data_IF_893152835640
#
_entry.id   IF_893152835640
#
_cell.length_a   1.000
_cell.length_b   1.000
_cell.length_c   1.000
_cell.angle_alpha   90.00
_cell.angle_beta   90.00
_cell.angle_gamma   90.00
#
_symmetry.space_group_name_H-M   'P 1'
#
loop_
_entity.id
_entity.type
_entity.pdbx_description
1 polymer ?
#
# COMPACT_ATOMS: atom_id res chain seq x y z
N UNK A 1 -16.27 -10.81 -14.25
CA UNK A 1 -16.35 -9.96 -12.52
C UNK A 1 -16.93 -8.95 -12.63
N UNK A 2 -17.59 -8.67 -11.97
CA UNK A 2 -18.66 -7.61 -11.69
C UNK A 2 -17.26 -6.43 -10.62
N UNK A 3 -16.97 -5.54 -10.67
CA UNK A 3 -15.76 -4.87 -9.80
C UNK A 3 -16.09 -4.32 -8.71
N UNK A 4 -15.31 -4.31 -7.73
CA UNK A 4 -16.23 -3.90 -6.49
C UNK A 4 -15.91 -2.49 -6.12
N UNK A 5 -14.84 -1.80 -6.88
CA UNK A 5 -14.46 -0.18 -6.96
C UNK A 5 -14.57 -0.29 -8.53
N UNK A 6 -15.04 0.66 -8.89
CA UNK A 6 -14.61 1.52 -10.38
C UNK A 6 -14.47 3.32 -10.61
N UNK A 7 -12.81 3.48 -10.76
CA UNK A 7 -12.53 5.20 -11.09
C UNK A 7 -12.19 5.10 -12.11
N UNK A 8 -13.31 6.36 -12.69
CA UNK A 8 -13.38 6.62 -14.20
C UNK A 8 -12.44 7.97 -14.44
N UNK A 9 -11.36 8.34 -15.11
CA UNK A 9 -10.79 10.03 -15.32
C UNK A 9 -11.14 10.94 -13.88
N UNK A 10 -10.61 10.31 -12.76
CA UNK A 10 -11.10 11.24 -11.49
C UNK A 10 -9.95 12.57 -11.11
N UNK A 11 -10.74 13.73 -11.16
CA UNK A 11 -9.56 14.40 -10.84
C UNK A 11 -10.27 15.19 -9.48
N UNK A 12 -9.10 15.71 -8.66
CA UNK A 12 -9.34 16.68 -7.72
C UNK A 12 -8.72 17.92 -7.39
N UNK A 13 -9.20 19.40 -7.58
CA UNK A 13 -8.85 19.97 -6.91
C UNK A 13 -8.52 20.62 -5.68
N UNK A 14 -8.08 21.01 -5.18
CA UNK A 14 -8.09 22.27 -3.92
C UNK A 14 -7.61 23.27 -3.90
N UNK A 15 -8.32 24.16 -4.23
CA UNK A 15 -7.83 25.67 -5.11
C UNK A 15 -7.05 25.22 -6.01
N UNK A 16 -5.92 25.82 -5.92
CA UNK A 16 -4.46 25.79 -7.52
C UNK A 16 -4.27 24.38 -7.13
N UNK A 17 -4.06 23.64 -5.96
CA UNK A 17 -3.07 22.20 -6.19
C UNK A 17 -4.12 21.02 -6.62
N UNK A 18 -3.83 20.37 -7.79
CA UNK A 18 -4.11 19.50 -8.27
C UNK A 18 -3.51 17.93 -7.58
N UNK A 19 -4.82 17.02 -6.82
CA UNK A 19 -4.14 16.14 -5.99
C UNK A 19 -4.77 15.04 -7.11
N UNK A 20 -5.25 14.97 -7.87
CA UNK A 20 -5.42 13.91 -8.52
C UNK A 20 -5.67 13.92 -10.20
N UNK A 21 -5.30 13.83 -10.99
CA UNK A 21 -4.90 14.04 -12.18
C UNK A 21 -5.95 12.78 -13.38
N UNK A 22 -7.22 12.85 -13.71
CA UNK A 22 -7.30 11.61 -14.21
C UNK A 22 -7.08 10.36 -14.03
N UNK A 23 -7.09 10.02 -12.80
CA UNK A 23 -6.72 8.61 -12.22
C UNK A 23 -8.12 7.62 -12.92
N UNK A 24 -7.89 6.40 -13.32
CA UNK A 24 -8.52 5.60 -13.80
C UNK A 24 -7.88 3.98 -13.23
N UNK A 25 -8.74 3.40 -12.52
CA UNK A 25 -8.39 1.82 -12.27
C UNK A 25 -10.29 1.14 -11.22
N UNK A 26 -9.73 -0.54 -11.65
CA UNK A 26 -11.07 -0.87 -10.89
C UNK A 26 -10.15 -1.97 -10.01
N UNK A 27 -10.96 -1.97 -9.02
CA UNK A 27 -10.47 -3.01 -8.04
C UNK A 27 -11.71 -4.29 -8.03
N UNK A 28 -11.32 -5.64 -7.97
CA UNK A 28 -11.87 -6.90 -8.11
C UNK A 28 -12.56 -7.44 -6.91
N UNK A 29 -14.05 -8.15 -7.09
CA UNK A 29 -14.12 -8.72 -5.73
C UNK A 29 -13.81 -9.65 -5.04
N UNK A 30 -13.25 -9.25 -3.77
CA UNK A 30 -12.22 -10.56 -3.55
C UNK A 30 -10.94 -9.91 -3.28
N UNK A 31 -10.77 -8.72 -4.26
CA UNK A 31 -8.98 -8.74 -4.63
C UNK A 31 -8.47 -7.89 -3.44
N UNK A 32 -7.59 -8.03 -2.98
CA UNK A 32 -6.59 -6.93 -2.09
C UNK A 32 -5.78 -6.58 -3.58
N UNK A 33 -6.31 -4.88 -3.12
CA UNK A 33 -5.79 -3.79 -4.28
C UNK A 33 -4.75 -3.19 -3.53
N UNK A 34 -3.55 -2.43 -3.78
CA UNK A 34 -2.82 -1.93 -3.45
C UNK A 34 -2.93 -0.49 -4.52
N UNK A 35 -3.24 0.92 -3.46
CA UNK A 35 -2.44 1.93 -4.20
C UNK A 35 -1.42 2.88 -3.65
N UNK A 36 -0.06 2.52 -4.31
CA UNK A 36 1.44 2.68 -4.10
C UNK A 36 1.73 3.71 -4.06
N UNK A 37 2.15 4.60 -3.66
CA UNK A 37 3.05 5.59 -3.76
C UNK A 37 3.45 6.75 -2.94
N UNK A 38 4.39 7.90 -2.70
CA UNK A 38 4.87 8.82 -1.87
C UNK A 38 4.09 9.56 -1.24
N UNK A 39 4.09 9.95 0.12
CA UNK A 39 3.36 11.45 0.91
C UNK A 39 3.16 11.79 -0.31
N UNK A 40 1.67 12.97 -0.30
CA UNK A 40 1.54 13.58 -1.09
C UNK A 40 0.98 13.09 -2.68
N UNK A 41 1.17 11.92 -3.01
CA UNK A 41 0.99 11.83 -4.11
C UNK A 41 -0.67 11.22 -4.74
N UNK A 42 -1.73 11.77 -3.58
CA UNK A 42 -2.90 11.18 -3.64
C UNK A 42 -3.86 10.61 -2.98
N UNK A 43 -2.96 9.50 -2.95
CA UNK A 43 -3.41 8.35 -2.36
C UNK A 43 -4.26 8.07 -0.77
N UNK A 44 -4.40 9.05 -0.37
CA UNK A 44 -5.68 9.87 1.01
C UNK A 44 -6.77 10.52 0.35
N UNK A 45 -6.56 11.45 -0.59
CA UNK A 45 -7.56 12.15 -1.50
C UNK A 45 -8.41 10.95 -2.26
N UNK A 46 -7.57 9.89 -2.80
CA UNK A 46 -8.54 8.96 -3.67
C UNK A 46 -9.54 8.18 -2.52
N UNK A 47 -8.90 7.68 -1.41
CA UNK A 47 -9.53 7.31 -0.19
C UNK A 47 -10.76 7.96 -0.04
N UNK A 48 -10.82 9.18 0.46
CA UNK A 48 -11.57 10.33 1.03
C UNK A 48 -12.83 10.37 0.08
N UNK A 49 -12.69 10.21 -1.39
CA UNK A 49 -13.60 10.22 -2.47
C UNK A 49 -14.29 8.80 -2.36
N UNK A 50 -13.72 8.17 -2.44
CA UNK A 50 -14.32 6.58 -2.52
C UNK A 50 -15.63 6.66 -1.15
N UNK A 51 -15.03 6.73 0.37
CA UNK A 51 -15.65 6.88 0.87
C UNK A 51 -16.13 8.04 1.25
N UNK A 52 -16.72 8.63 0.06
CA UNK A 52 -17.79 9.91 0.34
C UNK A 52 -17.60 11.07 1.32
N UNK A 53 -16.16 10.90 1.44
CA UNK A 53 -15.55 12.42 2.76
C UNK A 53 -14.91 13.71 1.80
N UNK A 54 -15.36 13.60 0.72
CA UNK A 54 -14.91 14.62 -0.55
C UNK A 54 -15.12 14.06 -1.51
N UNK A 55 -15.70 15.38 -2.49
CA UNK A 55 -16.50 15.48 -3.69
C UNK A 55 -14.97 15.47 -4.88
N UNK A 56 -15.29 14.51 -6.22
CA UNK A 56 -14.25 14.76 -6.97
C UNK A 56 -14.40 16.17 -7.82
N UNK A 57 -13.30 16.48 -8.20
CA UNK A 57 -13.95 17.88 -9.42
C UNK A 57 -14.22 17.52 -10.41
N UNK A 58 -13.93 16.56 -10.91
CA UNK A 58 -14.38 15.41 -12.20
C UNK A 58 -14.16 14.26 -12.04
N UNK A 59 -14.93 13.45 -12.63
CA UNK A 59 -15.22 11.98 -13.02
C UNK A 59 -16.08 11.63 -12.52
N UNK A 60 -15.76 10.15 -12.16
CA UNK A 60 -17.05 9.03 -11.77
C UNK A 60 -15.53 8.20 -10.99
N UNK A 61 -16.83 7.64 -9.87
CA UNK A 61 -16.50 6.91 -9.02
C UNK A 61 -17.81 5.83 -8.14
N UNK A 62 -17.77 4.28 -8.67
CA UNK A 62 -18.18 3.33 -8.40
C UNK A 62 -18.47 2.36 -7.14
N UNK A 63 -18.26 2.34 -6.20
CA UNK A 63 -18.05 1.32 -5.37
C UNK A 63 -19.62 0.74 -4.62
N UNK A 64 -19.00 -0.88 -4.71
CA UNK A 64 -20.32 -1.94 -4.72
C UNK A 64 -21.56 -1.57 -5.10
N UNK A 65 -21.22 -0.78 -6.13
CA UNK A 65 -22.68 -1.13 -7.61
C UNK A 65 -22.98 0.36 -7.19
N UNK A 66 -22.73 1.56 -6.33
CA UNK A 66 -23.01 2.83 -6.46
C UNK A 66 -22.41 3.72 -6.55
N UNK A 67 -23.26 4.70 -7.33
CA UNK A 67 -22.39 5.84 -7.23
C UNK A 67 -21.72 6.93 -6.04
N UNK A 68 -20.41 7.08 -6.27
CA UNK A 68 -20.07 7.86 -4.28
C UNK A 68 -20.36 9.02 -4.26
N UNK A 69 -21.03 9.75 -5.39
CA UNK A 69 -21.68 11.20 -5.23
C UNK A 69 -23.31 11.08 -5.52
N UNK A 70 -23.96 10.06 -6.27
CA UNK A 70 -25.14 10.08 -6.57
C UNK A 70 -25.85 9.10 -5.37
N UNK A 71 -25.60 7.99 -4.72
CA UNK A 71 -25.78 7.04 -3.52
C UNK A 71 -24.64 7.10 -2.25
N UNK A 72 -24.60 8.40 -1.74
CA UNK A 72 -23.42 7.92 -1.00
C UNK A 72 -23.74 6.97 0.54
N UNK A 73 -25.12 7.29 0.31
CA UNK A 73 -25.59 6.39 1.78
C UNK A 73 -25.73 4.73 1.37
N UNK A 74 -25.91 4.47 0.45
CA UNK A 74 -25.67 3.38 -0.09
C UNK A 74 -24.19 2.48 -0.19
N UNK A 75 -23.25 3.48 -0.75
CA UNK A 75 -21.86 3.24 -0.49
C UNK A 75 -20.85 2.97 0.83
N UNK A 76 -21.84 4.34 1.98
CA UNK A 76 -21.62 3.86 3.31
C UNK A 76 -21.96 2.28 4.10
N UNK A 77 -23.10 2.19 3.82
CA UNK A 77 -23.74 1.12 4.27
C UNK A 77 -23.37 -0.05 4.02
N UNK A 78 -22.35 -0.33 2.98
CA UNK A 78 -21.30 -1.64 2.19
C UNK A 78 -19.93 -1.06 2.22
N UNK A 79 -19.23 -0.26 2.76
CA UNK A 79 -17.86 0.32 2.98
C UNK A 79 -17.40 0.27 4.60
N UNK A 80 -16.38 -0.70 4.91
CA UNK A 80 -15.86 -0.26 6.06
C UNK A 80 -14.48 0.29 6.02
N UNK A 81 -14.14 1.10 6.94
CA UNK A 81 -13.18 2.20 6.63
C UNK A 81 -12.31 2.11 7.82
N UNK A 82 -10.48 2.19 7.81
CA UNK A 82 -9.73 1.72 8.49
C UNK A 82 -8.26 3.15 8.58
N UNK A 83 -8.57 3.97 9.39
CA UNK A 83 -7.87 5.47 9.06
C UNK A 83 -6.32 5.18 9.14
N UNK A 84 -5.51 5.58 9.18
CA UNK A 84 -4.22 5.84 9.22
C UNK A 84 -3.60 6.07 10.84
N UNK A 85 -4.56 7.11 11.40
CA UNK A 85 -4.70 7.16 12.96
C UNK A 85 -6.20 6.03 13.74
N UNK A 86 -5.80 5.42 14.40
CA UNK A 86 -6.76 4.65 15.46
C UNK A 86 -7.88 5.32 15.68
N UNK A 87 -8.79 5.20 15.42
CA UNK A 87 -10.25 5.88 15.65
C UNK A 87 -10.91 5.08 16.60
N UNK A 88 -10.21 4.33 17.89
CA UNK A 88 -10.90 3.77 18.87
C UNK A 88 -10.63 4.50 19.97
N UNK A 89 -12.00 4.83 20.70
CA UNK A 89 -11.74 5.64 22.17
C UNK A 89 -11.17 5.29 23.23
N UNK A 90 -10.04 5.37 24.02
CA UNK A 90 -9.81 4.96 24.97
C UNK A 90 -10.06 5.09 26.21
N UNK A 91 -10.92 5.71 26.20
CA UNK A 91 -11.88 5.93 27.57
C UNK A 91 -12.82 4.38 27.31
N UNK A 92 -13.07 4.15 27.20
CA UNK A 92 -14.30 3.32 26.59
C UNK A 92 -13.22 2.08 26.68
N UNK A 93 -14.78 0.76 26.97
CA UNK A 93 -14.60 -0.52 26.92
C UNK A 93 -14.24 -0.82 25.44
N UNK A 94 -13.79 -2.21 25.16
CA UNK A 94 -14.14 -3.04 23.55
C UNK A 94 -15.34 -3.20 23.45
N UNK A 95 -15.95 -3.19 24.02
CA UNK A 95 -17.50 -3.65 23.37
C UNK A 95 -18.30 -1.82 23.97
N UNK A 96 -17.87 -1.26 24.18
CA UNK A 96 -18.74 0.31 24.41
C UNK A 96 -17.96 1.21 23.25
N UNK A 97 -17.13 0.84 22.49
CA UNK A 97 -16.56 1.14 21.03
C UNK A 97 -17.61 0.28 20.42
N UNK A 98 -17.69 -0.85 20.03
CA UNK A 98 -18.23 -1.58 19.12
C UNK A 98 -19.69 -1.12 19.56
N UNK A 99 -20.22 -0.89 20.44
CA UNK A 99 -22.11 -0.42 21.11
C UNK A 99 -21.86 0.94 19.84
N UNK A 100 -20.87 1.85 20.09
CA UNK A 100 -21.01 3.08 19.43
C UNK A 100 -20.84 3.10 18.16
N UNK A 101 -19.86 2.03 17.61
CA UNK A 101 -19.62 1.67 16.28
C UNK A 101 -20.72 1.62 15.49
N UNK A 102 -21.82 0.85 16.19
CA UNK A 102 -22.99 -0.31 16.08
C UNK A 102 -24.59 0.91 15.76
N UNK A 103 -24.84 2.13 17.06
CA UNK A 103 -25.39 3.15 16.76
C UNK A 103 -25.29 4.03 15.90
N UNK A 104 -23.78 4.49 15.14
CA UNK A 104 -23.51 5.54 14.36
C UNK A 104 -23.99 4.32 12.45
N UNK A 105 -23.66 3.40 12.92
CA UNK A 105 -24.39 2.40 11.56
C UNK A 105 -25.82 2.20 11.41
N UNK A 106 -26.53 2.84 12.90
CA UNK A 106 -27.85 2.09 12.65
C UNK A 106 -28.14 0.52 13.29
N UNK A 107 -27.44 -0.25 13.24
CA UNK A 107 -27.42 -1.47 13.71
C UNK A 107 -28.20 -2.28 14.90
N UNK A 108 -29.36 -2.60 14.55
CA UNK A 108 -29.88 -3.58 15.79
C UNK A 108 -29.57 -4.27 16.49
N UNK A 109 -29.06 -5.78 15.49
CA UNK A 109 -28.86 -6.92 16.28
C UNK A 109 -27.07 -7.40 15.99
N UNK A 110 -26.38 -6.42 16.15
CA UNK A 110 -24.91 -6.22 16.53
C UNK A 110 -24.20 -6.96 17.18
N UNK A 111 -24.80 -7.46 18.66
CA UNK A 111 -24.32 -8.04 19.72
C UNK A 111 -23.46 -9.77 19.17
N UNK A 112 -24.21 -9.90 18.70
CA UNK A 112 -23.55 -11.60 18.42
C UNK A 112 -22.83 -11.21 17.37
N UNK A 113 -22.45 -10.49 16.13
CA UNK A 113 -21.78 -10.15 15.26
C UNK A 113 -20.10 -9.74 16.08
N UNK A 114 -20.36 -8.85 16.74
CA UNK A 114 -19.92 -8.20 17.88
C UNK A 114 -18.72 -9.77 18.03
N UNK A 115 -19.68 -10.18 19.05
CA UNK A 115 -18.81 -11.57 19.85
C UNK A 115 -18.27 -12.80 18.98
N UNK A 116 -18.64 -12.43 17.81
CA UNK A 116 -17.71 -13.83 16.85
C UNK A 116 -16.72 -12.77 16.31
N UNK A 117 -16.78 -11.41 16.08
CA UNK A 117 -15.63 -10.91 15.61
C UNK A 117 -14.44 -10.67 16.82
N UNK A 118 -14.75 -10.57 18.05
CA UNK A 118 -14.16 -10.36 18.96
C UNK A 118 -13.40 -11.89 19.43
N UNK A 119 -14.00 -12.83 19.35
CA UNK A 119 -13.58 -14.12 18.99
C UNK A 119 -12.76 -14.15 18.42
N UNK A 120 -12.84 -14.28 17.04
CA UNK A 120 -11.89 -14.37 15.55
C UNK A 120 -10.24 -13.53 15.52
N UNK A 121 -11.11 -12.55 16.35
CA UNK A 121 -9.84 -12.11 16.50
C UNK A 121 -8.65 -12.22 17.63
N UNK A 122 -9.37 -13.09 19.04
CA UNK A 122 -8.77 -13.13 19.98
C UNK A 122 -8.69 -12.40 20.98
N UNK A 123 -9.51 -11.61 21.15
CA UNK A 123 -9.52 -10.45 21.95
C UNK A 123 -10.51 -10.50 22.68
N UNK A 124 -11.94 -11.36 22.79
CA UNK A 124 -13.15 -11.29 23.27
C UNK A 124 -12.85 -11.24 25.01
N UNK A 125 -11.70 -12.33 25.69
CA UNK A 125 -11.74 -11.93 26.94
C UNK A 125 -11.15 -10.22 27.78
N UNK A 126 -10.98 -9.55 26.94
CA UNK A 126 -10.93 -8.34 26.67
C UNK A 126 -11.78 -7.37 26.64
N UNK A 127 -13.08 -7.51 26.28
CA UNK A 127 -14.32 -6.70 25.74
C UNK A 127 -14.90 -5.98 26.83
N UNK A 128 -14.66 -6.12 27.93
CA UNK A 128 -15.01 -5.19 29.02
C UNK A 128 -13.81 -4.23 29.60
N UNK A 129 -12.01 -4.58 29.05
CA UNK A 129 -11.30 -3.54 29.61
C UNK A 129 -11.36 -2.48 28.68
N UNK A 130 -11.05 -1.08 29.48
CA UNK A 130 -11.13 -0.50 28.67
C UNK A 130 -9.67 0.07 27.46
N UNK A 131 -9.89 0.12 25.88
CA UNK A 131 -8.92 0.45 24.82
C UNK A 131 -7.68 1.02 25.14
N UNK A 132 -7.82 2.04 26.17
CA UNK A 132 -6.45 2.34 26.78
C UNK A 132 -5.45 2.03 27.46
N UNK A 133 -5.59 0.46 27.86
CA UNK A 133 -4.82 -0.19 28.49
C UNK A 133 -4.50 -1.70 27.13
N UNK A 134 -5.30 -1.61 26.35
CA UNK A 134 -4.85 -2.71 25.03
C UNK A 134 -3.23 -1.99 24.20
N UNK A 135 -2.80 -3.73 23.93
CA UNK A 135 -1.30 -3.25 23.45
C UNK A 135 -1.91 -3.10 21.55
N UNK A 136 -0.73 -1.85 21.19
CA UNK A 136 -1.06 -1.40 19.88
C UNK A 136 -1.66 -2.39 18.77
N UNK A 137 -1.11 -3.87 18.82
CA UNK A 137 -1.97 -5.09 17.71
C UNK A 137 -3.38 -5.12 18.42
N UNK A 138 -3.64 -5.13 19.73
CA UNK A 138 -5.28 -5.47 20.25
C UNK A 138 -5.88 -4.44 20.16
N UNK A 139 -5.53 -2.98 19.76
CA UNK A 139 -6.51 -1.80 18.87
C UNK A 139 -6.83 -1.74 17.93
N UNK A 140 -5.82 -2.65 17.27
CA UNK A 140 -5.88 -2.68 15.46
C UNK A 140 -6.97 -3.69 15.56
N UNK A 141 -6.98 -4.88 16.01
CA UNK A 141 -7.88 -5.68 15.55
C UNK A 141 -9.22 -5.15 16.36
N UNK A 142 -9.13 -4.57 17.46
CA UNK A 142 -10.54 -4.03 17.88
C UNK A 142 -11.57 -2.78 16.61
N UNK A 143 -10.04 -2.10 16.07
CA UNK A 143 -10.48 -1.52 14.76
C UNK A 143 -10.74 -2.12 13.95
N UNK A 144 -10.30 -3.01 13.47
CA UNK A 144 -10.59 -3.91 12.33
C UNK A 144 -12.04 -4.93 12.77
N UNK A 145 -12.20 -5.00 13.79
CA UNK A 145 -13.74 -5.69 14.38
C UNK A 145 -14.86 -4.28 13.98
N UNK A 146 -14.79 -3.22 13.98
CA UNK A 146 -15.72 -2.28 13.77
C UNK A 146 -16.05 -1.97 12.62
N UNK A 147 -15.00 -2.02 11.84
CA UNK A 147 -14.78 -1.96 10.47
C UNK A 147 -15.70 -3.15 9.80
N UNK A 148 -15.77 -4.20 10.51
CA UNK A 148 -16.61 -5.32 10.12
C UNK A 148 -17.88 -5.88 10.74
N UNK A 149 -18.37 -4.87 11.73
CA UNK A 149 -19.43 -5.13 12.24
C UNK A 149 -20.60 -5.12 11.31
N UNK A 150 -20.72 -4.50 10.35
CA UNK A 150 -22.13 -4.50 9.58
C UNK A 150 -21.59 -5.09 8.41
N UNK A 151 -20.68 -6.35 8.21
CA UNK A 151 -20.47 -6.89 7.32
C UNK A 151 -20.75 -6.24 5.61
N UNK A 152 -19.45 -5.34 5.60
CA UNK A 152 -19.15 -4.67 4.18
C UNK A 152 -18.58 -5.24 3.40
N UNK A 153 -18.92 -5.00 1.68
CA UNK A 153 -18.34 -5.80 0.58
C UNK A 153 -17.18 -5.22 0.49
N UNK A 154 -16.65 -3.89 1.05
CA UNK A 154 -15.51 -3.45 0.36
C UNK A 154 -14.55 -2.86 1.63
N UNK A 155 -13.69 -2.67 1.92
CA UNK A 155 -12.53 -2.23 3.46
C UNK A 155 -11.52 -1.45 2.73
N UNK A 156 -11.45 0.13 2.95
CA UNK A 156 -10.40 0.94 2.59
C UNK A 156 -9.79 1.30 3.80
N UNK A 157 -8.67 0.92 3.81
CA UNK A 157 -6.90 1.04 4.54
C UNK A 157 -6.59 2.10 4.30
N UNK A 158 -5.91 2.97 4.66
CA UNK A 158 -4.94 4.49 4.65
C UNK A 158 -4.18 3.76 5.67
N UNK A 159 -3.05 3.80 5.17
CA UNK A 159 -1.69 3.59 5.96
C UNK A 159 -1.96 2.34 6.13
N UNK A 160 -2.28 1.11 6.64
CA UNK A 160 -2.92 0.58 7.82
C UNK A 160 -1.38 0.16 8.90
N UNK A 161 -0.33 0.05 8.21
CA UNK A 161 0.81 -0.19 9.13
C UNK A 161 1.69 1.10 9.32
N UNK A 162 1.23 1.79 9.45
CA UNK A 162 2.35 3.41 9.61
C UNK A 162 2.50 3.40 10.85
N UNK A 163 3.79 3.66 11.68
CA UNK A 163 4.16 3.85 12.72
C UNK A 163 4.33 1.94 13.49
N UNK A 164 3.73 1.08 13.37
CA UNK A 164 4.29 -0.01 13.53
C UNK A 164 5.52 -0.67 13.57
N UNK A 165 6.13 -1.74 14.33
CA UNK A 165 7.29 -1.83 14.34
C UNK A 165 7.21 -3.30 13.13
N UNK A 166 8.18 -4.00 12.76
CA UNK A 166 8.13 -5.03 11.94
C UNK A 166 7.27 -6.23 11.81
N UNK A 167 7.61 -6.64 13.28
CA UNK A 167 6.89 -7.75 13.62
C UNK A 167 5.25 -7.78 13.67
N UNK A 168 4.92 -6.30 14.14
CA UNK A 168 3.64 -6.44 14.36
C UNK A 168 2.66 -5.89 13.17
N UNK A 169 3.69 -5.19 12.21
CA UNK A 169 3.47 -4.99 10.44
C UNK A 169 2.78 -6.46 10.05
N UNK A 170 4.13 -7.19 10.03
CA UNK A 170 3.49 -8.94 9.40
C UNK A 170 2.50 -9.72 9.81
N UNK A 171 2.22 -9.58 11.55
CA UNK A 171 1.12 -9.51 11.89
C UNK A 171 -0.41 -9.18 11.40
N UNK A 172 -0.38 -7.80 11.11
CA UNK A 172 -1.62 -7.40 10.20
C UNK A 172 -1.66 -7.71 8.91
N UNK A 173 -0.39 -7.88 7.88
CA UNK A 173 -0.72 -8.58 6.89
C UNK A 173 -1.55 -9.60 6.50
N UNK A 174 -1.07 -10.72 8.29
CA UNK A 174 -1.46 -11.51 7.78
C UNK A 174 -3.22 -11.73 8.46
N UNK A 175 -3.08 -11.30 9.04
CA UNK A 175 -4.94 -10.51 9.35
C UNK A 175 -5.80 -9.73 8.08
N UNK A 176 -5.26 -8.99 7.37
CA UNK A 176 -5.91 -8.44 6.17
C UNK A 176 -5.77 -9.70 5.04
N UNK A 177 -5.16 -10.34 5.22
CA UNK A 177 -5.09 -11.90 4.14
C UNK A 177 -6.63 -12.66 4.42
N UNK A 178 -6.31 -12.95 5.76
CA UNK A 178 -7.34 -13.78 6.58
C UNK A 178 -8.87 -13.22 6.35
N UNK A 179 -8.95 -11.94 7.00
CA UNK A 179 -10.38 -10.96 6.39
C UNK A 179 -10.72 -10.87 5.13
N UNK A 180 -9.92 -11.38 4.47
CA UNK A 180 -9.76 -11.04 3.00
C UNK A 180 -10.39 -12.20 2.31
N UNK A 181 -9.97 -13.74 2.71
CA UNK A 181 -10.35 -15.17 2.27
C UNK A 181 -11.38 -15.00 2.63
N UNK A 182 -11.70 -15.29 4.50
CA UNK A 182 -12.54 -15.63 5.49
C UNK A 182 -14.25 -15.22 5.08
N UNK A 183 -14.08 -13.28 5.18
CA UNK A 183 -15.32 -12.81 4.68
C UNK A 183 -15.55 -12.35 3.77
N UNK A 184 -14.54 -12.77 2.71
CA UNK A 184 -14.70 -12.65 1.08
C UNK A 184 -15.08 -10.86 0.67
N UNK A 185 -14.11 -10.01 1.70
CA UNK A 185 -14.29 -8.69 1.24
C UNK A 185 -13.09 -8.29 0.51
N UNK A 186 -13.49 -7.46 -0.58
CA UNK A 186 -12.77 -6.46 -0.97
C UNK A 186 -11.76 -5.53 -0.40
N UNK A 187 -10.50 -5.36 -0.57
CA UNK A 187 -9.91 -4.34 0.13
C UNK A 187 -8.61 -3.61 -0.86
N UNK A 188 -9.13 -2.18 -0.42
CA UNK A 188 -8.24 -1.33 -1.30
C UNK A 188 -7.32 -0.88 -0.26
N UNK A 189 -6.36 -0.80 -0.57
CA UNK A 189 -5.13 -0.08 0.79
C UNK A 189 -4.17 1.03 -0.05
N UNK A 190 -3.55 1.44 0.87
CA UNK A 190 -2.99 2.90 0.41
C UNK A 190 -1.70 2.69 0.89
N UNK A 191 -0.51 2.59 0.83
CA UNK A 191 0.92 2.23 1.80
C UNK A 191 1.79 3.15 0.91
N UNK A 192 2.96 3.56 1.45
CA UNK A 192 4.14 3.87 0.73
C UNK A 192 5.85 2.76 0.89
N UNK A 193 4.72 1.89 1.61
CA UNK A 193 5.77 0.42 2.22
C UNK A 193 5.66 -0.43 1.01
N UNK A 194 6.64 -0.73 0.10
CA UNK A 194 6.76 -1.30 -1.09
C UNK A 194 6.68 -3.07 -0.81
N UNK A 195 7.31 -2.98 0.32
CA UNK A 195 7.21 -4.86 1.17
C UNK A 195 5.94 -5.22 1.32
N UNK A 196 4.97 -3.94 1.81
CA UNK A 196 3.40 -4.62 2.07
C UNK A 196 2.88 -4.34 0.78
N UNK A 197 3.06 -3.39 -0.48
CA UNK A 197 2.36 -3.95 -1.40
C UNK A 197 2.75 -5.15 -2.43
N UNK A 198 3.94 -5.25 -2.15
CA UNK A 198 4.60 -6.59 -2.79
C UNK A 198 3.99 -8.07 -2.23
N UNK A 199 3.93 -7.51 -0.77
CA UNK A 199 3.21 -9.21 0.33
C UNK A 199 2.05 -9.17 0.28
N UNK A 200 1.05 -8.10 0.30
CA UNK A 200 -0.37 -8.33 0.72
C UNK A 200 -1.35 -8.55 -0.99
N UNK A 201 -0.83 -7.62 -2.12
CA UNK A 201 -1.38 -7.14 -3.00
C UNK A 201 -1.42 -7.93 -4.10
N UNK A 202 -2.67 -8.44 -4.28
CA UNK A 202 -2.43 -8.85 -5.76
C UNK A 202 -2.56 -7.43 -7.51
N UNK A 203 -2.83 -7.01 -7.07
CA UNK A 203 -2.56 -5.91 -8.13
C UNK A 203 -2.34 -4.53 -7.45
N UNK A 204 -1.41 -3.65 -7.86
CA UNK A 204 -1.08 -2.14 -7.03
C UNK A 204 -1.13 -1.40 -8.84
N UNK A 205 -1.58 -0.26 -8.44
CA UNK A 205 -1.94 1.12 -9.18
C UNK A 205 -0.21 1.84 -8.41
N UNK A 206 0.64 2.03 -8.95
CA UNK A 206 1.60 3.24 -8.71
C UNK A 206 1.47 4.66 -8.95
N UNK A 207 1.18 5.42 -7.60
CA UNK A 207 0.61 6.83 -7.89
C UNK A 207 1.65 7.61 -7.63
N UNK A 208 2.22 8.72 -9.05
CA UNK A 208 2.85 9.97 -8.08
C UNK A 208 2.54 11.17 -8.67
N UNK A 209 2.54 12.52 -8.17
CA UNK A 209 2.15 13.70 -8.23
C UNK A 209 0.77 13.66 -8.83
N UNK A 210 -0.55 13.26 -8.42
CA UNK A 210 -1.81 12.56 -8.75
C UNK A 210 -2.09 11.72 -9.79
N UNK A 211 -1.24 11.41 -10.52
CA UNK A 211 -1.58 10.55 -11.21
C UNK A 211 -1.14 8.93 -11.53
N UNK A 212 -1.75 7.66 -12.03
CA UNK A 212 -1.34 6.75 -12.12
C UNK A 212 -0.51 6.74 -13.22
N UNK A 213 1.03 5.77 -13.02
CA UNK A 213 2.45 5.97 -13.75
C UNK A 213 2.35 4.22 -13.88
N UNK A 214 1.85 3.87 -13.51
CA UNK A 214 1.68 2.10 -13.57
C UNK A 214 0.72 1.23 -12.89
N UNK A 215 0.00 0.39 -13.45
CA UNK A 215 -0.69 -0.39 -12.81
C UNK A 215 -0.38 -2.38 -13.58
N UNK A 216 -0.54 -3.24 -12.51
CA UNK A 216 -0.35 -4.49 -12.45
C UNK A 216 -0.05 -5.56 -11.36
N UNK A 217 0.18 -6.23 -11.24
CA UNK A 217 0.21 -7.40 -9.95
C UNK A 217 2.30 -6.82 -9.90
N UNK A 218 1.96 -7.13 -8.72
CA UNK A 218 3.51 -6.95 -8.28
C UNK A 218 4.60 -7.71 -9.29
N UNK A 219 4.43 -8.22 -9.49
CA UNK A 219 5.34 -9.56 -10.18
C UNK A 219 5.49 -9.11 -11.98
N UNK A 220 4.24 -8.74 -12.61
CA UNK A 220 4.08 -7.93 -13.71
C UNK A 220 5.05 -7.02 -14.22
N UNK A 221 4.83 -6.09 -12.49
CA UNK A 221 5.44 -4.55 -12.64
C UNK A 221 7.15 -4.97 -12.67
N UNK A 222 7.47 -5.91 -11.88
CA UNK A 222 8.73 -6.33 -11.58
C UNK A 222 9.45 -6.76 -12.69
N UNK A 223 8.88 -7.88 -13.48
CA UNK A 223 9.21 -7.78 -15.03
C UNK A 223 9.26 -6.69 -15.85
N UNK A 224 8.73 -5.86 -15.44
CA UNK A 224 8.39 -4.79 -17.27
C UNK A 224 9.11 -3.65 -16.92
N UNK A 225 9.61 -2.83 -15.71
CA UNK A 225 9.85 -2.37 -15.03
C UNK A 225 11.55 -2.58 -14.56
N UNK A 226 11.70 -3.62 -13.83
CA UNK A 226 12.73 -4.24 -12.92
C UNK A 226 13.84 -4.36 -13.52
N UNK A 227 15.13 -4.39 -12.80
CA UNK A 227 16.44 -4.74 -13.41
C UNK A 227 16.83 -4.74 -11.71
N UNK A 228 17.29 -6.52 -12.40
CA UNK A 228 18.40 -7.38 -11.19
C UNK A 228 19.90 -6.33 -11.15
N UNK A 229 20.40 -6.24 -10.54
CA UNK A 229 21.48 -6.27 -10.30
C UNK A 229 22.66 -6.87 -9.22
N UNK A 230 23.73 -7.51 -10.10
CA UNK A 230 24.80 -8.27 -10.19
C UNK A 230 26.05 -7.60 -9.40
N UNK A 231 26.52 -7.46 -8.33
CA UNK A 231 27.21 -6.27 -7.22
C UNK A 231 28.49 -7.38 -7.44
N UNK A 232 30.12 -7.44 -7.92
CA UNK A 232 31.15 -8.46 -7.09
C UNK A 232 32.35 -7.65 -6.94
N UNK A 233 32.01 -7.83 -5.57
CA UNK A 233 33.76 -7.22 -5.11
C UNK A 233 35.08 -7.71 -5.36
N UNK A 234 35.89 -7.43 -6.03
CA UNK A 234 37.14 -8.16 -6.44
C UNK A 234 38.32 -7.31 -6.12
N UNK A 235 39.43 -8.12 -6.26
CA UNK A 235 40.51 -7.72 -6.30
C UNK A 235 41.34 -8.08 -8.02
N UNK A 236 42.12 -6.92 -8.47
CA UNK A 236 42.75 -6.84 -10.08
C UNK A 236 42.24 -5.96 -10.62
N UNK A 237 42.90 -6.16 -12.40
CA UNK A 237 42.16 -5.32 -12.99
C UNK A 237 41.30 -5.84 -14.04
N UNK A 238 40.44 -5.67 -14.35
CA UNK A 238 39.11 -6.06 -15.61
C UNK A 238 38.96 -5.03 -16.22
N UNK A 239 38.34 -5.83 -17.89
CA UNK A 239 37.91 -4.90 -18.80
C UNK A 239 36.77 -4.88 -18.95
N UNK A 240 36.30 -3.99 -18.37
CA UNK A 240 34.21 -3.50 -18.96
C UNK A 240 34.18 -4.09 -19.97
N UNK A 241 34.31 -3.75 -20.68
CA UNK A 241 34.19 -4.48 -22.34
C UNK A 241 33.62 -5.44 -22.38
N UNK A 242 34.27 -6.41 -21.56
CA UNK A 242 33.96 -8.01 -22.05
C UNK A 242 32.77 -8.14 -21.11
N UNK A 243 32.10 -8.10 -19.99
CA UNK A 243 31.15 -7.57 -19.49
C UNK A 243 29.62 -7.18 -20.07
N UNK A 244 30.10 -6.11 -21.06
CA UNK A 244 28.74 -5.51 -21.78
C UNK A 244 27.70 -6.47 -22.31
N UNK A 245 28.22 -7.84 -22.52
CA UNK A 245 27.39 -8.29 -23.20
C UNK A 245 26.24 -9.15 -22.38
N UNK A 246 26.43 -9.34 -21.15
CA UNK A 246 25.50 -9.21 -20.03
C UNK A 246 24.47 -8.12 -19.40
N UNK A 247 24.77 -6.83 -19.93
CA UNK A 247 24.03 -6.06 -19.46
C UNK A 247 24.53 -4.45 -18.92
N UNK A 248 24.05 -3.40 -18.41
CA UNK A 248 25.00 -2.25 -18.44
C UNK A 248 26.16 -2.50 -17.20
N UNK A 249 26.97 -2.44 -17.29
CA UNK A 249 28.29 -2.20 -16.25
C UNK A 249 28.78 -1.04 -15.77
N UNK A 250 29.03 -1.02 -14.51
CA UNK A 250 29.64 -0.07 -13.90
C UNK A 250 30.67 -0.39 -13.44
N UNK A 251 32.13 -0.06 -13.64
CA UNK A 251 33.52 -0.50 -12.57
C UNK A 251 33.57 0.80 -11.69
N UNK A 252 33.79 0.46 -10.56
CA UNK A 252 34.57 1.70 -10.05
C UNK A 252 34.99 0.76 -8.44
N UNK A 253 36.18 1.48 -8.22
CA UNK A 253 36.88 1.30 -6.49
C UNK A 253 36.69 -0.23 -6.20
N UNK A 254 37.10 -1.18 -6.93
CA UNK A 254 37.04 -2.58 -6.94
C UNK A 254 35.69 -3.18 -6.81
N UNK A 255 34.42 -2.63 -7.75
CA UNK A 255 33.52 -3.10 -7.44
C UNK A 255 32.95 -3.08 -8.87
N UNK A 256 32.14 -4.14 -9.26
CA UNK A 256 31.56 -4.28 -10.56
C UNK A 256 30.04 -4.49 -10.13
N UNK A 257 29.34 -3.72 -10.86
CA UNK A 257 27.76 -3.92 -10.92
C UNK A 257 27.62 -3.73 -12.61
N UNK A 258 26.16 -4.79 -12.70
CA UNK A 258 25.63 -5.82 -13.82
C UNK A 258 24.26 -5.52 -13.50
N UNK A 259 23.72 -4.25 -14.14
CA UNK A 259 22.37 -4.43 -14.55
C UNK A 259 21.84 -5.20 -15.42
N UNK A 260 20.78 -6.44 -15.40
CA UNK A 260 20.23 -7.20 -15.71
C UNK A 260 18.84 -7.61 -15.93
N UNK A 261 18.01 -8.36 -16.81
CA UNK A 261 16.92 -8.20 -16.38
C UNK A 261 16.69 -9.66 -15.58
N UNK A 262 17.92 -10.55 -15.82
CA UNK A 262 18.18 -12.50 -15.65
C UNK A 262 19.42 -12.66 -14.77
N UNK A 263 19.44 -11.47 -14.15
CA UNK A 263 20.91 -12.14 -13.03
C UNK A 263 21.17 -13.62 -12.69
N UNK A 264 20.36 -14.29 -12.57
CA UNK A 264 20.10 -15.87 -11.92
C UNK A 264 20.68 -16.48 -12.88
N UNK A 265 20.16 -16.35 -14.27
CA UNK A 265 20.90 -17.22 -15.48
C UNK A 265 21.91 -17.14 -16.15
N UNK A 266 22.47 -15.49 -15.73
CA UNK A 266 23.75 -15.29 -16.20
C UNK A 266 25.46 -14.98 -15.19
N UNK A 267 24.64 -15.63 -14.13
CA UNK A 267 25.96 -15.27 -13.20
C UNK A 267 27.02 -16.21 -13.39
N UNK A 268 27.05 -17.51 -13.67
CA UNK A 268 27.69 -18.56 -14.19
C UNK A 268 28.33 -17.19 -15.17
N UNK A 269 28.07 -17.21 -15.81
CA UNK A 269 28.39 -17.35 -17.11
C UNK A 269 29.71 -15.68 -17.29
N UNK A 270 28.72 -14.49 -15.97
CA UNK A 270 29.86 -13.50 -15.53
C UNK A 270 30.76 -13.75 -15.01
N UNK A 271 31.02 -15.10 -13.92
CA UNK A 271 32.07 -15.54 -13.02
C UNK A 271 33.18 -15.74 -13.84
N UNK A 272 32.50 -17.10 -15.07
CA UNK A 272 33.45 -17.61 -15.68
C UNK A 272 34.17 -16.58 -16.17
N UNK A 273 33.77 -15.39 -17.04
CA UNK A 273 34.54 -14.19 -17.66
C UNK A 273 35.56 -13.35 -16.35
N UNK A 274 35.32 -13.44 -15.25
CA UNK A 274 36.15 -13.05 -14.41
C UNK A 274 36.84 -13.93 -13.57
N UNK A 275 37.36 -15.00 -14.23
CA UNK A 275 38.23 -16.44 -13.59
C UNK A 275 39.74 -15.27 -13.46
N UNK A 276 40.42 -14.70 -14.12
CA UNK A 276 41.54 -13.95 -14.07
C UNK A 276 41.41 -13.12 -12.36
N UNK A 277 40.15 -12.77 -12.20
CA UNK A 277 40.34 -12.13 -10.93
C UNK A 277 39.92 -12.93 -9.48
N UNK A 278 40.52 -12.16 -8.37
CA UNK A 278 39.97 -12.70 -7.08
C UNK A 278 39.10 -11.95 -6.61
N UNK A 279 37.52 -13.13 -6.83
CA UNK A 279 36.70 -12.76 -6.38
C UNK A 279 36.43 -12.66 -4.68
N UNK A 280 36.07 -11.73 -4.04
CA UNK A 280 35.75 -11.54 -2.75
C UNK A 280 34.09 -11.64 -2.41
N UNK A 281 33.56 -11.32 -3.23
CA UNK A 281 32.01 -11.36 -2.80
C UNK A 281 31.35 -11.02 -3.87
N UNK A 282 29.99 -11.90 -4.32
CA UNK A 282 29.05 -11.89 -5.12
C UNK A 282 27.61 -11.67 -4.11
N UNK A 283 27.27 -10.46 -4.49
CA UNK A 283 25.54 -10.03 -3.77
C UNK A 283 24.76 -10.19 -5.80
N UNK A 284 23.68 -10.87 -5.42
CA UNK A 284 22.30 -10.51 -6.55
C UNK A 284 21.26 -9.98 -5.96
N UNK A 285 20.68 -8.65 -6.06
CA UNK A 285 20.37 -7.89 -6.18
C UNK A 285 19.09 -7.86 -6.56
N UNK A 286 17.77 -8.57 -6.47
CA UNK A 286 16.63 -9.29 -7.15
C UNK A 286 16.26 -7.86 -7.80
N UNK A 287 15.56 -7.52 -8.52
CA UNK A 287 14.08 -6.27 -8.77
C UNK A 287 13.44 -6.25 -7.40
N UNK A 288 12.86 -5.35 -7.10
CA UNK A 288 12.08 -4.75 -5.95
C UNK A 288 10.93 -4.08 -6.09
N UNK A 289 9.75 -3.56 -5.88
CA UNK A 289 9.26 -2.61 -5.81
C UNK A 289 9.91 -1.26 -5.77
N UNK A 290 10.20 -1.34 -5.25
CA UNK A 290 11.36 0.19 -5.10
C UNK A 290 12.49 0.53 -6.61
N UNK A 291 12.92 -0.81 -7.27
CA UNK A 291 13.94 -0.35 -8.34
C UNK A 291 12.85 0.34 -9.33
N UNK A 292 11.42 -0.67 -9.49
CA UNK A 292 10.56 -0.10 -10.53
C UNK A 292 10.29 1.17 -10.29
N UNK A 293 10.40 1.43 -8.99
CA UNK A 293 9.29 3.19 -8.65
C UNK A 293 10.65 3.84 -9.05
N UNK A 294 11.60 3.54 -8.53
CA UNK A 294 12.70 4.36 -9.08
C UNK A 294 13.14 4.39 -10.65
N UNK A 295 13.01 3.43 -11.37
CA UNK A 295 13.22 3.10 -12.73
C UNK A 295 11.72 4.41 -13.15
N UNK A 296 10.49 4.43 -12.82
CA UNK A 296 9.63 5.12 -13.42
C UNK A 296 9.19 6.44 -13.20
N UNK A 297 10.25 6.88 -11.87
CA UNK A 297 9.91 8.67 -11.35
C UNK A 297 11.47 9.24 -11.60
N UNK A 298 12.05 8.28 -11.22
CA UNK A 298 13.67 8.80 -11.39
C UNK A 298 14.08 9.39 -10.00
N UNK A 299 13.12 9.01 -9.05
CA UNK A 299 12.90 9.29 -7.52
C UNK A 299 13.43 8.20 -6.50
N UNK A 300 13.95 8.22 -5.44
CA UNK A 300 13.21 7.32 -4.77
C UNK A 300 12.32 7.66 -3.76
N UNK A 301 11.37 6.81 -2.86
CA UNK A 301 10.44 7.21 -2.40
C UNK A 301 10.78 8.11 -0.98
N UNK A 302 11.89 8.08 -0.53
CA UNK A 302 12.53 8.48 0.55
C UNK A 302 12.94 10.45 -0.04
N UNK A 303 13.39 10.05 -1.39
CA UNK A 303 13.65 11.46 -1.92
C UNK A 303 12.24 12.32 -2.23
N UNK A 304 11.36 11.59 -2.63
CA UNK A 304 9.54 12.50 -2.50
C UNK A 304 9.00 12.88 -1.23
N UNK A 305 9.73 11.96 -0.19
CA UNK A 305 9.20 12.55 1.32
C UNK A 305 10.17 13.97 1.66
N UNK A 306 11.30 13.34 1.12
CA UNK A 306 11.90 15.09 1.72
C UNK A 306 11.51 16.38 0.64
N UNK A 307 10.79 16.12 -0.53
CA UNK A 307 10.20 17.07 -1.32
C UNK A 307 9.39 17.53 -1.03
N UNK A 308 8.05 16.45 -0.75
CA UNK A 308 6.96 16.83 -0.41
C UNK A 308 7.17 17.57 1.70
N UNK A 309 8.19 17.28 2.09
CA UNK A 309 8.12 18.01 3.64
C UNK A 309 8.41 19.44 3.28
N UNK A 310 9.48 19.83 2.29
CA UNK A 310 10.01 21.06 2.20
C UNK A 310 8.63 21.94 1.05
N UNK A 311 7.88 21.57 0.44
CA UNK A 311 6.59 21.75 -0.14
C UNK A 311 5.59 22.27 1.17
N UNK A 312 5.41 21.16 1.87
CA UNK A 312 4.40 21.56 3.39
C UNK A 312 5.16 22.68 3.82
N UNK A 313 6.78 22.76 4.33
CA UNK A 313 6.90 24.28 4.92
C UNK A 313 7.03 24.95 3.99
N UNK A 314 7.28 25.22 3.03
CA UNK A 314 6.48 26.67 1.64
C UNK A 314 5.26 26.99 2.26
N UNK A 315 4.63 26.15 2.35
CA UNK A 315 3.01 27.09 1.89
C UNK A 315 2.80 27.25 3.70
N UNK A 316 3.30 26.54 4.55
CA UNK A 316 3.09 27.19 6.09
C UNK A 316 3.75 28.72 5.84
N UNK A 317 4.79 28.55 5.77
CA UNK A 317 5.50 30.09 5.18
C UNK A 317 5.02 30.98 4.68
N UNK A 318 4.26 30.92 3.92
CA UNK A 318 3.33 31.83 2.55
C UNK A 318 2.27 32.24 3.54
N UNK A 319 1.40 31.57 4.53
CA UNK A 319 0.54 32.03 5.19
C UNK A 319 0.08 32.55 6.56
N UNK A 320 1.75 32.87 7.49
CA UNK A 320 1.83 34.16 8.01
C UNK A 320 2.26 35.54 7.34
#
# INVERSE_FOLDING_TARGET
>A
MESAVIVENLTKNYGDVLALDHISFEVKHGEIFGLLGPNGAGKTTTIKILTGLTKPTSGRAIVAGFDVIKQPNEVKKRIGWIAAEVIVDDDLTAWENLELQAKLEGLNDWKDRASELLKYFGIYEFKDKQVGKFSTGMRKKLEISMALLHSPEVIFMDEPTIGLDVSTRKALWDIIRQINKDFRVSVLLTTHYMEEADMLCERIAIINKGRIIALGSPAELKEKYGTDVIEIDYEGKTDQKKLEKFGEVIVYNGKIRIKTNNAENIIADVLKQLSDLKIKAVRINKTSLDTVFLTLTGTTLEEGEFDARRFYMTIRRARR
#
